data_IF_065561140319
#
_entry.id   IF_065561140319
#
_cell.length_a   1.000
_cell.length_b   1.000
_cell.length_c   1.000
_cell.angle_alpha   90.00
_cell.angle_beta   90.00
_cell.angle_gamma   90.00
#
_symmetry.space_group_name_H-M   'P 1'
#
loop_
_entity.id
_entity.type
_entity.pdbx_description
1 polymer ?
#
# COMPACT_ATOMS: atom_id res chain seq x y z
N UNK A 1 -15.88 5.47 16.38
CA UNK A 1 -14.74 3.88 15.66
C UNK A 1 -14.20 4.57 14.13
N UNK A 2 -13.27 4.26 13.93
CA UNK A 2 -12.45 4.68 13.22
C UNK A 2 -13.12 3.91 11.86
N UNK A 3 -13.27 4.86 10.86
CA UNK A 3 -13.28 4.21 9.30
C UNK A 3 -12.68 4.31 8.25
N UNK A 4 -11.61 4.99 8.01
CA UNK A 4 -10.85 5.16 7.09
C UNK A 4 -9.15 5.54 7.67
N UNK A 5 -8.53 4.99 6.84
CA UNK A 5 -6.99 5.14 7.27
C UNK A 5 -6.78 5.92 5.86
N UNK A 6 -6.14 6.75 6.14
CA UNK A 6 -5.71 7.80 4.93
C UNK A 6 -4.08 7.43 5.11
N UNK A 7 -3.20 7.13 3.40
CA UNK A 7 -2.27 7.17 3.29
C UNK A 7 -1.94 8.32 1.84
N UNK A 8 -0.74 8.76 2.12
CA UNK A 8 -0.21 10.17 0.98
C UNK A 8 0.50 9.52 0.16
N UNK A 9 0.17 9.72 -1.15
CA UNK A 9 0.63 9.15 -2.73
C UNK A 9 1.13 10.45 -3.47
N UNK A 10 2.32 9.90 -4.24
CA UNK A 10 2.83 10.85 -5.10
C UNK A 10 1.87 10.98 -6.51
N UNK A 11 1.34 9.91 -7.27
CA UNK A 11 0.64 9.58 -8.14
C UNK A 11 -0.84 8.60 -7.79
N UNK A 12 -1.83 9.14 -7.88
CA UNK A 12 -2.91 8.59 -7.43
C UNK A 12 -3.38 7.45 -8.25
N UNK A 13 -3.54 7.93 -9.99
CA UNK A 13 -3.48 6.61 -10.73
C UNK A 13 -2.83 5.58 -10.58
N UNK A 14 -1.61 5.76 -10.39
CA UNK A 14 -0.69 5.06 -9.98
C UNK A 14 -0.62 3.54 -8.86
N UNK A 15 -1.07 4.06 -7.95
CA UNK A 15 -1.73 3.73 -6.65
C UNK A 15 -2.91 2.95 -6.88
N UNK A 16 -4.03 3.79 -7.33
CA UNK A 16 -4.91 3.23 -7.70
C UNK A 16 -4.93 1.61 -8.50
N UNK A 17 -3.78 1.97 -9.60
CA UNK A 17 -3.31 0.72 -10.21
C UNK A 17 -2.66 -0.48 -9.44
N UNK A 18 -1.83 0.13 -8.29
CA UNK A 18 -0.88 -0.82 -7.50
C UNK A 18 -1.51 -1.17 -6.12
N UNK A 19 -2.85 -0.66 -6.14
CA UNK A 19 -3.78 -1.34 -4.92
C UNK A 19 -5.04 -2.55 -5.53
N UNK A 20 -4.99 -2.01 -6.27
CA UNK A 20 -6.17 -3.25 -7.18
C UNK A 20 -5.47 -4.28 -7.90
N UNK A 21 -4.27 -4.28 -8.41
CA UNK A 21 -3.43 -5.15 -8.63
C UNK A 21 -2.73 -6.23 -7.77
N UNK A 22 -2.42 -5.66 -6.53
CA UNK A 22 -1.80 -6.55 -6.20
C UNK A 22 -3.09 -6.97 -4.45
N UNK A 23 -3.84 -6.20 -4.39
CA UNK A 23 -4.76 -6.57 -3.50
C UNK A 23 -5.71 -6.35 -3.52
N UNK A 24 -6.74 -6.36 -4.71
CA UNK A 24 -7.52 -6.63 -5.28
C UNK A 24 -8.53 -5.47 -4.44
N UNK A 25 -8.46 -4.37 -4.30
CA UNK A 25 -8.90 -2.86 -3.40
C UNK A 25 -9.81 -2.52 -4.79
N UNK A 26 -10.80 -1.84 -4.61
CA UNK A 26 -11.58 -1.25 -5.56
C UNK A 26 -11.96 -0.27 -5.42
N UNK A 27 -11.95 0.77 -6.72
CA UNK A 27 -12.54 2.36 -6.04
C UNK A 27 -13.99 2.49 -5.42
N UNK A 28 -14.26 3.20 -4.63
CA UNK A 28 -16.04 3.27 -3.79
C UNK A 28 -15.86 5.05 -4.48
N UNK A 29 -15.06 6.06 -3.85
CA UNK A 29 -15.57 6.86 -4.53
C UNK A 29 -14.08 7.91 -4.90
N UNK A 30 -14.29 8.76 -6.30
CA UNK A 30 -12.91 8.88 -6.36
C UNK A 30 -13.43 10.77 -6.59
N UNK A 31 -12.55 11.65 -5.68
CA UNK A 31 -12.18 12.79 -6.03
C UNK A 31 -11.63 13.17 -6.33
N UNK A 32 -11.06 14.74 -6.97
CA UNK A 32 -10.05 15.40 -7.07
C UNK A 32 -8.88 15.28 -6.07
N UNK A 33 -7.89 14.41 -6.11
CA UNK A 33 -6.73 14.62 -4.88
C UNK A 33 -7.48 13.47 -3.77
N UNK A 34 -7.97 12.61 -3.51
CA UNK A 34 -8.43 12.25 -2.66
C UNK A 34 -9.61 10.79 -3.20
N UNK A 35 -9.24 9.74 -2.98
CA UNK A 35 -9.88 8.18 -3.93
C UNK A 35 -10.10 7.71 -2.52
N UNK A 36 -11.41 7.03 -2.68
CA UNK A 36 -11.30 6.43 -1.25
C UNK A 36 -11.57 4.66 -1.94
N UNK A 37 -11.16 3.75 -1.41
CA UNK A 37 -10.61 2.46 -1.90
C UNK A 37 -11.64 1.69 -1.03
N UNK A 38 -12.12 0.47 -1.49
CA UNK A 38 -12.39 -0.98 -0.26
C UNK A 38 -11.36 -1.01 1.07
N UNK A 39 -12.53 -1.56 1.97
CA UNK A 39 -11.55 -1.85 2.90
C UNK A 39 -10.88 -0.84 4.27
N UNK A 40 -11.66 0.57 3.44
CA UNK A 40 -10.84 1.58 4.05
C UNK A 40 -9.47 2.51 4.25
N UNK A 41 -9.38 2.14 3.09
CA UNK A 41 -7.75 3.26 2.39
C UNK A 41 -8.18 3.58 1.64
N UNK A 42 -7.48 5.31 2.22
CA UNK A 42 -8.22 6.12 0.98
C UNK A 42 -6.94 6.86 0.45
N UNK A 43 -6.96 7.23 -0.28
CA UNK A 43 -5.46 7.77 -1.05
C UNK A 43 -5.72 9.04 -1.35
N UNK A 44 -4.51 9.80 -1.02
CA UNK A 44 -4.49 11.18 -0.65
C UNK A 44 -3.74 12.07 -1.25
N UNK A 45 -3.65 12.79 -2.46
CA UNK A 45 -2.30 13.55 -3.43
C UNK A 45 -1.68 14.21 -2.41
N UNK A 46 -0.18 13.81 -2.66
CA UNK A 46 0.64 14.67 -1.60
C UNK A 46 0.56 16.13 -1.47
N UNK A 47 0.56 16.97 -2.75
CA UNK A 47 0.68 18.14 -2.71
C UNK A 47 -0.65 18.66 -2.52
N UNK A 48 -1.78 18.01 -2.39
CA UNK A 48 -3.07 18.60 -1.79
C UNK A 48 -2.52 18.59 -0.89
N UNK A 49 -2.26 17.24 0.50
CA UNK A 49 -2.28 17.36 1.53
C UNK A 49 -0.90 18.32 2.36
N UNK A 50 -0.14 18.66 1.40
CA UNK A 50 0.70 19.33 1.86
C UNK A 50 0.44 20.68 1.83
N UNK A 51 -0.29 21.15 1.12
CA UNK A 51 -1.02 22.61 1.04
C UNK A 51 -2.16 22.56 2.38
N UNK A 52 -2.89 21.95 2.37
CA UNK A 52 -3.67 21.36 3.87
C UNK A 52 -2.87 21.50 5.19
N UNK A 53 -2.00 20.80 5.08
CA UNK A 53 -1.56 20.78 6.29
C UNK A 53 -0.31 21.95 6.86
N UNK A 54 -0.02 22.47 5.72
CA UNK A 54 1.60 23.18 5.16
C UNK A 54 2.62 23.14 6.00
N UNK A 55 3.03 21.29 4.93
CA UNK A 55 3.76 20.70 5.71
C UNK A 55 4.02 19.78 4.82
N UNK A 56 5.34 19.13 4.75
CA UNK A 56 5.55 18.38 3.67
C UNK A 56 5.64 16.76 3.94
N UNK A 57 4.85 15.69 3.50
CA UNK A 57 5.04 14.35 3.83
C UNK A 57 6.37 13.14 3.75
N UNK A 58 6.99 12.61 4.51
CA UNK A 58 8.12 12.03 4.16
C UNK A 58 8.12 10.14 3.93
N UNK A 59 8.09 9.82 2.82
CA UNK A 59 7.99 9.26 2.26
C UNK A 59 9.24 8.01 3.26
N UNK A 60 8.77 6.72 3.19
CA UNK A 60 9.86 5.78 4.04
C UNK A 60 10.18 5.94 5.25
N UNK A 61 9.14 6.60 6.12
CA UNK A 61 9.54 7.23 7.12
C UNK A 61 9.31 5.72 8.67
N UNK A 62 8.43 5.49 7.69
CA UNK A 62 7.89 3.74 8.70
C UNK A 62 6.90 4.33 9.97
N UNK A 63 6.47 4.98 10.18
CA UNK A 63 5.93 6.00 10.94
C UNK A 63 4.37 4.47 11.30
N UNK A 64 4.02 4.27 10.41
CA UNK A 64 3.32 3.15 9.92
C UNK A 64 3.07 2.22 9.42
N UNK A 65 2.44 0.45 9.07
CA UNK A 65 2.02 -0.29 7.88
C UNK A 65 0.66 -0.38 7.76
N UNK A 66 0.65 -1.17 6.23
CA UNK A 66 -0.68 -1.26 6.09
C UNK A 66 -0.65 -3.29 6.17
N UNK A 67 -1.40 -4.03 6.62
CA UNK A 67 -1.37 -5.20 7.16
C UNK A 67 -2.16 -5.94 6.20
N UNK A 68 -1.79 -6.75 5.26
CA UNK A 68 -2.70 -7.45 4.71
C UNK A 68 -2.53 -8.64 4.52
N UNK A 69 -3.38 -10.04 4.23
CA UNK A 69 -3.22 -11.44 4.31
C UNK A 69 -3.31 -11.91 3.44
N UNK A 70 -2.68 -12.94 2.46
CA UNK A 70 -2.65 -13.26 1.71
C UNK A 70 -2.34 -14.46 1.30
N UNK A 71 -3.44 -15.78 0.89
CA UNK A 71 -2.61 -17.06 0.59
C UNK A 71 -1.74 -17.70 0.01
N UNK A 72 -1.44 -16.60 -1.14
CA UNK A 72 -0.62 -16.49 -2.40
C UNK A 72 0.13 -15.46 -2.24
N UNK A 73 1.39 -15.11 -1.42
CA UNK A 73 2.10 -14.30 -1.41
C UNK A 73 3.52 -14.60 -2.92
N UNK A 74 3.41 -15.99 -3.50
CA UNK A 74 4.26 -15.80 -4.47
C UNK A 74 3.76 -15.22 -5.33
N UNK A 75 2.67 -15.53 -5.54
CA UNK A 75 1.84 -14.80 -7.07
C UNK A 75 1.72 -12.95 -6.95
N UNK A 76 1.67 -12.65 -5.52
CA UNK A 76 1.63 -11.23 -5.00
C UNK A 76 2.69 -10.49 -5.82
N UNK A 77 3.66 -11.60 -5.00
CA UNK A 77 5.34 -11.33 -5.80
C UNK A 77 5.27 -10.94 -7.22
N UNK A 78 5.09 -11.93 -7.54
CA UNK A 78 5.34 -11.78 -9.16
C UNK A 78 4.74 -10.46 -9.63
N UNK A 79 3.12 -9.93 -9.35
CA UNK A 79 3.02 -8.76 -9.93
C UNK A 79 3.61 -7.63 -9.32
N UNK A 80 4.38 -7.54 -8.00
CA UNK A 80 5.15 -6.82 -7.58
C UNK A 80 6.12 -6.55 -8.45
N UNK A 81 6.74 -7.67 -8.65
CA UNK A 81 8.34 -7.42 -9.91
C UNK A 81 8.06 -7.63 -11.34
N UNK A 82 6.71 -7.32 -11.88
CA UNK A 82 6.28 -7.24 -13.24
C UNK A 82 7.19 -6.56 -14.06
N UNK A 83 8.02 -5.20 -13.60
CA UNK A 83 8.18 -4.36 -14.27
C UNK A 83 7.29 -2.88 -14.07
N UNK A 84 6.43 -3.37 -13.70
CA UNK A 84 5.33 -2.12 -13.48
C UNK A 84 5.06 -1.17 -12.54
N UNK A 85 5.63 -1.52 -11.18
CA UNK A 85 5.83 -0.98 -10.27
C UNK A 85 7.38 -0.71 -9.78
N UNK A 86 7.68 0.76 -9.17
CA UNK A 86 9.27 0.42 -8.22
C UNK A 86 8.80 -0.45 -7.22
N UNK A 87 9.86 -1.49 -7.05
CA UNK A 87 9.79 -2.43 -6.16
C UNK A 87 10.88 -2.04 -4.96
N UNK A 88 10.86 -1.85 -3.79
CA UNK A 88 11.91 -2.13 -2.68
C UNK A 88 11.07 -2.98 -1.59
N UNK A 89 12.09 -3.81 -0.96
CA UNK A 89 11.65 -4.02 0.24
C UNK A 89 11.96 -3.89 1.52
N UNK A 90 11.58 -3.81 2.77
CA UNK A 90 11.35 -3.61 3.81
C UNK A 90 12.28 -4.44 4.48
N UNK A 91 11.68 -5.93 4.66
CA UNK A 91 12.21 -6.83 4.63
C UNK A 91 12.42 -7.82 3.60
N UNK A 92 13.42 -9.13 3.64
CA UNK A 92 12.84 -9.99 2.68
C UNK A 92 11.75 -11.28 2.70
N UNK A 93 11.18 -11.74 2.06
CA UNK A 93 10.36 -12.79 1.69
C UNK A 93 10.91 -13.86 2.85
N UNK A 94 10.07 -14.04 4.16
CA UNK A 94 10.65 -14.97 5.23
C UNK A 94 9.98 -16.10 5.45
N UNK A 95 10.25 -17.34 5.48
CA UNK A 95 8.93 -18.50 6.05
C UNK A 95 9.30 -18.74 7.42
N UNK A 96 7.92 -18.44 8.24
CA UNK A 96 7.95 -18.47 9.74
C UNK A 96 7.62 -20.32 9.86
N UNK A 97 7.89 -20.49 11.07
CA UNK A 97 7.34 -21.94 11.44
C UNK A 97 5.89 -22.01 11.03
N UNK A 98 5.75 -23.24 10.86
CA UNK A 98 4.49 -23.89 10.64
C UNK A 98 4.21 -23.53 9.11
N UNK A 99 5.13 -22.76 8.24
CA UNK A 99 4.98 -22.95 7.09
C UNK A 99 4.56 -21.24 6.53
N UNK A 100 4.10 -20.54 7.20
CA UNK A 100 3.32 -19.36 7.08
C UNK A 100 4.85 -18.09 6.63
N UNK A 101 4.40 -17.27 5.55
CA UNK A 101 5.20 -16.23 4.95
C UNK A 101 4.87 -15.18 5.39
N UNK A 102 6.13 -14.34 5.43
CA UNK A 102 5.68 -12.80 5.53
C UNK A 102 7.20 -11.91 4.75
N UNK A 103 6.27 -11.00 4.02
CA UNK A 103 7.22 -10.11 3.58
C UNK A 103 6.86 -9.06 3.75
N UNK A 104 7.61 -7.43 4.05
CA UNK A 104 7.70 -5.89 3.86
C UNK A 104 7.99 -5.40 2.93
N UNK A 105 7.51 -4.81 1.93
CA UNK A 105 6.98 -3.83 0.97
C UNK A 105 6.95 -2.40 1.22
N UNK A 106 6.90 -1.62 0.22
CA UNK A 106 6.76 -0.40 0.05
C UNK A 106 5.79 -0.13 -1.46
N UNK A 107 4.66 0.69 -0.98
CA UNK A 107 3.91 0.78 -2.28
C UNK A 107 4.80 2.12 -3.31
N UNK A 108 4.00 2.73 -4.38
CA UNK A 108 5.01 3.48 -5.20
C UNK A 108 5.40 4.64 -4.45
N UNK A 109 4.66 5.26 -3.18
CA UNK A 109 5.09 6.30 -2.95
C UNK A 109 6.24 6.27 -1.55
N UNK A 110 5.99 5.05 -1.20
CA UNK A 110 6.95 4.68 0.13
C UNK A 110 6.46 4.68 0.82
N UNK A 111 4.72 4.15 1.22
CA UNK A 111 4.01 3.69 2.09
C UNK A 111 4.50 2.22 2.14
N UNK A 112 4.57 1.90 3.90
CA UNK A 112 5.03 0.34 4.17
C UNK A 112 4.10 -0.52 4.21
N UNK A 113 4.49 -1.79 3.73
CA UNK A 113 3.08 -2.63 3.46
C UNK A 113 3.82 -3.94 4.42
N UNK A 114 2.76 -4.72 5.31
CA UNK A 114 3.28 -6.22 5.72
C UNK A 114 2.22 -6.86 5.37
N UNK A 115 2.82 -8.10 4.24
CA UNK A 115 1.59 -9.01 3.67
C UNK A 115 1.94 -10.11 4.37
N UNK A 116 0.97 -11.10 4.90
CA UNK A 116 1.40 -12.36 5.69
C UNK A 116 0.33 -13.52 5.19
N UNK A 117 0.89 -14.41 4.99
CA UNK A 117 -0.33 -15.75 5.14
C UNK A 117 -1.10 -16.25 6.23
N UNK A 118 -2.72 -16.05 5.77
CA UNK A 118 -3.63 -16.18 7.27
C UNK A 118 -2.88 -17.51 7.66
N UNK A 119 -3.25 -17.31 9.08
CA UNK A 119 -3.41 -18.47 10.01
C UNK A 119 -4.72 -19.63 9.64
#
# INVERSE_FOLDING_TARGET
MLKNVLIVVDDIEKSIEFYRDLFGLQVILKNEGNVILSEGLVLQDADVWGKTLNETSTPFNNMMELYFEDFDIDGLLAKYESGKYFVRYATELTELAGGQKLVRLYDPSGNLIEVRTPF
#
